data_IF_966409802816
#
_entry.id   IF_966409802816
#
_cell.length_a   1.000
_cell.length_b   1.000
_cell.length_c   1.000
_cell.angle_alpha   90.00
_cell.angle_beta   90.00
_cell.angle_gamma   90.00
#
_symmetry.space_group_name_H-M   'P 1'
#
loop_
_entity.id
_entity.type
_entity.pdbx_description
1 polymer ?
#
# COMPACT_ATOMS: atom_id res chain seq x y z
N UNK A 1 -0.30 -3.49 -20.72
CA UNK A 1 0.57 -3.06 -20.43
C UNK A 1 0.06 -1.64 -19.61
N UNK A 2 -0.73 -2.15 -18.39
CA UNK A 2 -1.84 -1.31 -17.68
C UNK A 2 -1.51 -0.95 -16.16
N UNK A 3 -0.32 -1.31 -15.57
CA UNK A 3 0.05 -1.74 -14.47
C UNK A 3 0.33 -0.23 -13.57
N UNK A 4 -0.07 -0.50 -12.59
CA UNK A 4 0.79 1.07 -11.92
C UNK A 4 1.96 1.41 -11.81
N UNK A 5 3.03 0.43 -11.88
CA UNK A 5 4.10 0.47 -11.58
C UNK A 5 4.80 1.25 -13.61
N UNK A 6 4.00 0.65 -14.81
CA UNK A 6 4.41 1.65 -15.85
C UNK A 6 3.53 3.15 -15.82
N UNK A 7 2.09 3.28 -14.91
CA UNK A 7 2.01 4.35 -15.19
C UNK A 7 2.99 5.83 -13.73
N UNK A 8 3.61 4.98 -12.96
CA UNK A 8 3.68 5.63 -12.39
C UNK A 8 5.41 6.08 -13.01
N UNK A 9 5.90 5.37 -13.62
CA UNK A 9 7.11 5.81 -14.71
C UNK A 9 7.02 6.18 -15.36
N UNK A 10 5.92 6.59 -16.34
CA UNK A 10 5.23 7.29 -17.02
C UNK A 10 4.89 8.41 -16.78
N UNK A 11 3.96 9.04 -15.75
CA UNK A 11 3.58 9.91 -14.90
C UNK A 11 4.98 11.03 -14.21
N UNK A 12 5.96 10.29 -13.98
CA UNK A 12 7.41 10.92 -13.32
C UNK A 12 8.15 11.51 -14.72
N UNK A 13 7.70 10.77 -15.76
CA UNK A 13 8.80 11.28 -16.86
C UNK A 13 7.89 12.35 -17.42
N UNK A 14 6.79 12.78 -17.66
CA UNK A 14 5.80 13.56 -17.83
C UNK A 14 6.29 14.72 -16.95
N UNK A 15 6.09 14.33 -15.66
CA UNK A 15 6.68 15.87 -14.51
C UNK A 15 7.53 16.19 -14.98
N UNK A 16 8.94 15.46 -15.39
CA UNK A 16 9.93 15.88 -15.55
C UNK A 16 10.40 16.84 -16.88
N UNK A 17 9.55 16.25 -17.82
CA UNK A 17 9.65 16.94 -19.04
C UNK A 17 9.11 18.47 -19.07
N UNK A 18 7.86 18.25 -18.50
CA UNK A 18 7.22 19.33 -18.52
C UNK A 18 7.96 20.71 -17.91
N UNK A 19 8.08 20.25 -16.68
CA UNK A 19 9.20 21.50 -15.70
C UNK A 19 10.34 21.76 -15.86
N UNK A 20 11.00 20.63 -17.19
CA UNK A 20 12.40 21.28 -17.89
C UNK A 20 11.98 21.88 -18.80
N UNK A 21 10.70 21.68 -19.47
CA UNK A 21 10.19 22.76 -21.07
C UNK A 21 9.67 23.71 -20.50
N UNK A 22 9.40 24.16 -18.98
CA UNK A 22 8.97 25.31 -18.47
C UNK A 22 10.12 25.96 -18.61
N UNK A 23 11.27 25.51 -17.87
CA UNK A 23 12.84 26.33 -17.38
C UNK A 23 13.46 26.64 -18.79
N UNK A 24 13.15 25.66 -19.57
CA UNK A 24 13.51 26.24 -21.23
C UNK A 24 13.32 27.33 -21.74
N UNK A 25 12.05 27.42 -21.62
CA UNK A 25 11.17 28.42 -22.00
C UNK A 25 11.38 29.70 -21.69
N UNK A 26 11.89 29.50 -20.25
CA UNK A 26 11.97 30.74 -19.87
C UNK A 26 13.67 31.39 -20.01
N UNK A 27 14.67 30.39 -20.95
CA UNK A 27 16.39 30.78 -20.80
C UNK A 27 17.17 30.45 -19.98
N UNK A 28 16.40 29.08 -19.48
CA UNK A 28 17.85 28.44 -18.72
C UNK A 28 18.28 27.36 -18.95
N UNK A 29 19.46 26.99 -19.17
CA UNK A 29 20.63 25.84 -19.86
C UNK A 29 19.78 24.99 -19.42
N UNK A 30 19.71 23.71 -20.33
CA UNK A 30 19.59 22.33 -20.08
C UNK A 30 19.58 21.90 -19.46
N UNK A 31 20.89 21.81 -18.69
CA UNK A 31 21.53 21.08 -17.71
C UNK A 31 20.80 21.67 -16.29
N UNK A 32 20.51 22.98 -16.32
CA UNK A 32 19.93 23.79 -15.00
C UNK A 32 18.64 23.58 -14.89
N UNK A 33 18.05 23.47 -16.40
CA UNK A 33 16.61 23.49 -16.87
C UNK A 33 15.98 22.11 -15.60
N UNK A 34 16.99 20.72 -16.23
CA UNK A 34 17.22 19.13 -15.53
C UNK A 34 17.04 19.20 -14.36
N UNK A 35 18.55 20.25 -13.65
CA UNK A 35 18.26 20.09 -12.07
C UNK A 35 17.23 20.77 -11.23
N UNK A 36 16.86 21.84 -11.67
CA UNK A 36 15.46 22.74 -11.34
C UNK A 36 14.24 21.47 -11.19
N UNK A 37 14.43 21.19 -12.25
CA UNK A 37 12.80 19.86 -12.71
C UNK A 37 12.80 18.64 -11.47
N UNK A 38 14.29 18.53 -11.11
CA UNK A 38 14.18 17.47 -10.22
C UNK A 38 14.25 17.77 -8.30
N UNK A 39 14.59 19.18 -8.56
CA UNK A 39 14.27 20.00 -7.01
C UNK A 39 12.77 20.40 -6.61
N UNK A 40 11.94 20.85 -8.24
CA UNK A 40 10.72 20.95 -8.22
C UNK A 40 10.05 19.29 -7.87
N UNK A 41 10.26 18.28 -8.26
CA UNK A 41 9.76 16.63 -8.18
C UNK A 41 9.78 16.67 -6.92
N UNK A 42 11.19 16.71 -6.45
CA UNK A 42 11.36 16.76 -4.95
C UNK A 42 10.50 17.49 -4.00
N UNK A 43 10.38 18.13 -4.20
CA UNK A 43 9.82 19.40 -2.90
C UNK A 43 8.10 19.69 -3.19
N UNK A 44 7.70 18.87 -4.10
CA UNK A 44 6.05 18.72 -4.27
C UNK A 44 6.01 17.51 -3.40
N UNK A 45 6.65 16.14 -3.54
CA UNK A 45 6.98 14.59 -2.77
C UNK A 45 7.38 15.49 -1.29
N UNK A 46 8.00 16.16 -0.82
CA UNK A 46 8.45 16.90 0.18
C UNK A 46 7.20 17.32 1.08
N UNK A 47 6.15 18.00 0.20
CA UNK A 47 5.50 18.82 0.09
C UNK A 47 4.31 18.07 1.07
N UNK A 48 3.89 17.05 0.33
CA UNK A 48 3.03 16.22 0.24
C UNK A 48 3.37 15.14 1.68
N UNK A 49 4.60 14.55 1.82
CA UNK A 49 4.72 13.94 2.95
C UNK A 49 4.71 15.19 4.79
N UNK A 50 4.76 16.22 4.45
CA UNK A 50 5.07 17.74 5.26
C UNK A 50 3.29 17.89 5.80
N UNK A 51 2.63 17.91 4.67
CA UNK A 51 0.94 17.98 4.64
C UNK A 51 0.28 16.64 5.42
N UNK A 52 1.23 15.31 5.41
CA UNK A 52 0.47 14.04 6.04
C UNK A 52 0.23 14.69 6.90
N UNK A 53 1.66 14.67 7.54
CA UNK A 53 2.21 15.07 9.03
C UNK A 53 1.74 15.74 10.21
N UNK A 54 0.94 17.30 9.48
CA UNK A 54 0.31 17.78 9.87
C UNK A 54 -1.15 17.63 9.73
N UNK A 55 -1.57 16.50 9.33
CA UNK A 55 -2.80 16.42 9.16
C UNK A 55 -3.06 15.63 10.55
N UNK A 56 -1.85 14.26 10.69
CA UNK A 56 -1.75 13.29 11.58
C UNK A 56 -1.36 14.15 13.14
N UNK A 57 -1.11 15.42 13.03
CA UNK A 57 -0.63 15.75 14.15
C UNK A 57 -1.93 16.34 15.01
N UNK A 58 -2.71 17.52 13.90
CA UNK A 58 -4.06 17.77 14.34
C UNK A 58 -4.82 16.78 14.85
N UNK A 59 -4.69 15.57 14.06
CA UNK A 59 -5.74 14.24 14.57
C UNK A 59 -5.44 13.31 15.29
N UNK A 60 -4.05 13.70 15.40
CA UNK A 60 -3.91 12.78 16.73
C UNK A 60 -4.64 11.97 17.51
N UNK A 61 -4.33 10.64 17.87
CA UNK A 61 -4.74 10.18 19.34
C UNK A 61 -3.69 10.62 20.51
N UNK A 62 -4.40 10.64 21.58
CA UNK A 62 -3.21 11.06 22.89
C UNK A 62 -2.33 9.81 22.56
N UNK A 63 -0.84 10.17 22.75
CA UNK A 63 0.11 9.30 22.99
C UNK A 63 0.78 8.74 24.51
N UNK A 64 0.30 7.89 25.02
CA UNK A 64 0.99 7.38 26.26
C UNK A 64 2.16 8.20 26.33
N UNK A 65 2.50 8.17 27.83
CA UNK A 65 3.62 9.28 28.50
C UNK A 65 4.86 8.68 27.60
N UNK A 66 5.27 7.09 27.94
CA UNK A 66 6.32 6.44 27.60
C UNK A 66 6.66 6.43 26.10
N UNK A 67 5.34 6.67 25.23
CA UNK A 67 5.76 6.50 23.78
C UNK A 67 6.03 8.51 23.19
N UNK A 68 5.99 9.32 24.16
CA UNK A 68 5.93 10.65 23.58
C UNK A 68 7.02 11.28 22.40
N UNK A 69 6.97 11.54 21.86
CA UNK A 69 8.33 11.14 20.54
C UNK A 69 9.06 12.89 20.98
N UNK A 70 10.49 13.31 21.50
CA UNK A 70 11.15 14.63 21.59
C UNK A 70 11.40 14.91 20.45
N UNK A 71 11.73 16.04 20.26
CA UNK A 71 11.91 17.10 18.89
C UNK A 71 12.60 16.06 17.83
N UNK A 72 13.68 15.74 18.48
CA UNK A 72 14.75 15.09 18.02
C UNK A 72 14.46 13.62 17.05
N UNK A 73 13.60 12.90 17.89
CA UNK A 73 13.08 11.72 17.42
C UNK A 73 11.77 12.03 15.93
N UNK A 74 10.58 12.72 16.57
CA UNK A 74 10.03 13.45 15.42
C UNK A 74 11.01 13.43 14.63
N UNK A 75 11.40 14.52 13.98
CA UNK A 75 12.55 15.05 13.03
C UNK A 75 13.11 13.96 12.21
N UNK A 76 13.71 13.01 13.00
CA UNK A 76 14.30 11.80 12.37
C UNK A 76 13.22 10.66 12.06
N UNK A 77 11.81 10.50 12.72
CA UNK A 77 10.64 10.29 12.40
C UNK A 77 10.09 10.82 10.82
N UNK A 78 9.95 11.94 10.65
CA UNK A 78 9.76 12.54 9.43
C UNK A 78 11.04 12.44 7.92
N UNK A 79 12.07 12.75 8.66
CA UNK A 79 13.08 12.49 7.63
C UNK A 79 12.90 10.88 6.56
N UNK A 80 12.90 10.08 8.08
CA UNK A 80 12.79 8.58 7.47
C UNK A 80 11.58 7.74 6.64
N UNK A 81 10.43 8.56 6.71
CA UNK A 81 9.26 8.70 6.18
C UNK A 81 9.34 9.23 5.00
N UNK A 82 10.17 10.12 4.68
CA UNK A 82 10.25 11.47 3.41
C UNK A 82 11.36 10.42 2.42
N UNK A 83 12.48 9.86 2.85
CA UNK A 83 13.43 8.86 2.50
C UNK A 83 12.23 7.40 1.91
N UNK A 84 12.28 7.28 2.79
CA UNK A 84 11.14 5.89 2.61
C UNK A 84 9.93 6.28 1.48
N UNK A 85 9.25 7.37 1.45
CA UNK A 85 8.35 7.68 0.98
C UNK A 85 8.59 7.79 -1.08
N UNK A 86 9.86 8.48 -1.04
CA UNK A 86 10.96 8.69 -1.92
C UNK A 86 11.34 7.32 -2.61
N UNK A 87 12.13 6.73 -1.76
CA UNK A 87 12.24 5.55 -2.00
C UNK A 87 11.03 4.49 -2.69
N UNK A 88 9.82 4.35 -2.16
CA UNK A 88 8.82 3.41 -2.48
C UNK A 88 8.12 4.03 -4.05
N UNK A 89 7.98 5.25 -3.62
CA UNK A 89 6.89 6.10 -4.96
C UNK A 89 8.18 6.04 -6.60
N UNK A 90 9.15 6.18 -6.23
CA UNK A 90 10.33 7.07 -7.42
C UNK A 90 10.89 5.33 -7.87
N UNK A 91 11.46 4.73 -7.32
CA UNK A 91 11.94 3.63 -7.42
C UNK A 91 11.20 2.04 -7.25
N UNK A 92 10.64 1.77 -6.08
CA UNK A 92 10.38 0.41 -5.49
C UNK A 92 8.97 -0.11 -6.42
N UNK A 93 8.33 1.30 -5.94
CA UNK A 93 7.08 0.93 -6.73
C UNK A 93 6.96 0.67 -8.59
N UNK A 94 7.81 1.47 -9.07
CA UNK A 94 8.26 1.94 -10.48
C UNK A 94 8.83 0.67 -11.18
N UNK A 95 9.70 0.30 -10.01
CA UNK A 95 10.76 -0.98 -10.69
C UNK A 95 10.23 -2.27 -10.02
N UNK A 96 9.16 -2.13 -9.50
CA UNK A 96 8.41 -3.57 -8.75
C UNK A 96 8.38 -4.93 -9.82
N UNK A 97 8.17 -4.98 -10.56
CA UNK A 97 8.42 -6.12 -11.45
C UNK A 97 9.75 -6.69 -11.75
N UNK A 98 10.55 -5.81 -11.01
CA UNK A 98 12.03 -6.28 -11.32
C UNK A 98 12.43 -6.82 -9.37
N UNK A 99 12.09 -5.78 -8.78
CA UNK A 99 12.78 -5.82 -7.24
C UNK A 99 12.02 -6.94 -6.16
N UNK A 100 10.59 -6.70 -6.82
CA UNK A 100 9.44 -7.56 -5.87
C UNK A 100 8.94 -9.14 -6.04
N UNK A 101 9.37 -9.99 -5.94
CA UNK A 101 8.97 -11.34 -6.23
C UNK A 101 7.63 -11.86 -5.87
N UNK A 102 6.71 -11.89 -6.74
CA UNK A 102 5.23 -11.61 -6.15
C UNK A 102 4.65 -13.07 -5.29
N UNK A 103 5.32 -13.95 -5.66
CA UNK A 103 4.72 -15.58 -5.38
C UNK A 103 6.12 -16.14 -5.48
N UNK A 104 6.44 -16.94 -4.47
CA UNK A 104 7.47 -17.99 -4.28
C UNK A 104 8.13 -18.91 -5.43
N UNK A 105 9.65 -19.59 -5.56
CA UNK A 105 9.31 -20.52 -7.08
C UNK A 105 8.54 -21.50 -7.00
N UNK A 106 8.21 -22.45 -7.93
CA UNK A 106 7.83 -23.47 -8.30
C UNK A 106 8.58 -24.66 -7.25
N UNK A 107 9.84 -24.57 -7.27
CA UNK A 107 10.76 -25.75 -6.71
C UNK A 107 10.96 -25.46 -4.97
N UNK A 108 9.90 -24.53 -4.22
CA UNK A 108 9.21 -24.22 -2.75
C UNK A 108 8.93 -25.10 -2.18
N UNK A 109 7.57 -25.59 -2.77
CA UNK A 109 6.62 -26.58 -2.31
C UNK A 109 6.75 -27.83 -1.64
N UNK A 110 7.79 -28.20 -2.35
CA UNK A 110 8.03 -30.08 -1.51
C UNK A 110 8.31 -29.56 -0.12
N UNK A 111 9.03 -28.52 0.12
CA UNK A 111 9.63 -28.28 1.66
C UNK A 111 9.24 -27.80 2.77
N UNK A 112 8.01 -27.17 2.68
CA UNK A 112 7.36 -26.63 3.44
C UNK A 112 5.71 -26.97 3.71
N UNK A 113 5.69 -28.51 3.26
CA UNK A 113 3.96 -29.15 3.72
C UNK A 113 3.72 -29.01 5.14
N UNK A 114 2.42 -27.96 5.39
CA UNK A 114 1.69 -27.65 6.59
C UNK A 114 1.97 -26.40 6.87
N UNK A 115 2.97 -25.61 6.06
CA UNK A 115 3.06 -23.57 6.50
C UNK A 115 1.61 -23.07 5.59
N UNK A 116 1.21 -22.53 6.42
CA UNK A 116 -0.03 -21.74 5.69
C UNK A 116 0.64 -20.37 4.86
N UNK A 117 0.05 -20.39 3.74
CA UNK A 117 0.47 -18.98 2.49
C UNK A 117 0.05 -18.16 3.53
N UNK A 118 0.86 -16.62 2.61
CA UNK A 118 0.77 -15.25 3.56
C UNK A 118 0.62 -14.52 2.07
N UNK A 119 -0.89 -13.80 2.04
CA UNK A 119 -1.02 -13.20 1.04
C UNK A 119 -0.88 -11.85 2.27
N UNK A 120 0.33 -11.06 0.72
CA UNK A 120 0.72 -9.04 1.52
C UNK A 120 -0.54 -8.15 0.69
N UNK A 121 -1.39 -7.51 0.96
CA UNK A 121 -2.50 -6.93 0.52
C UNK A 121 -2.27 -5.13 0.44
N UNK A 122 -1.53 -4.82 -0.06
CA UNK A 122 -1.01 -3.45 -0.12
C UNK A 122 -2.40 -1.97 -0.59
N UNK A 123 -1.80 -0.96 0.15
CA UNK A 123 -2.70 -0.23 0.10
C UNK A 123 -3.55 0.61 -0.88
N UNK A 124 -3.72 1.78 -0.73
CA UNK A 124 -4.27 2.77 -2.03
C UNK A 124 -3.07 3.36 -2.29
N UNK A 125 -2.87 3.20 -4.22
CA UNK A 125 -2.23 3.70 -4.64
C UNK A 125 -1.42 3.42 -4.58
N UNK A 126 -0.89 1.61 -4.44
CA UNK A 126 0.15 0.78 -4.28
C UNK A 126 0.31 0.13 -5.24
N UNK A 127 1.24 -0.69 -5.17
CA UNK A 127 1.72 -2.21 -5.94
C UNK A 127 2.19 -2.99 -4.80
N UNK A 128 2.59 -4.43 -5.62
CA UNK A 128 3.44 -5.13 -4.47
C UNK A 128 5.17 -4.83 -4.23
N UNK A 129 5.51 -3.39 -4.70
CA UNK A 129 6.55 -3.16 -4.65
C UNK A 129 6.62 -2.82 -3.41
N UNK A 130 5.49 -2.06 -2.86
CA UNK A 130 5.25 -1.48 -1.22
C UNK A 130 5.77 -2.22 -0.04
N UNK A 131 5.59 -3.77 -0.46
CA UNK A 131 5.92 -4.69 0.36
C UNK A 131 7.67 -5.04 0.61
N UNK A 132 8.61 -4.66 -0.33
CA UNK A 132 9.46 -4.99 -0.89
C UNK A 132 10.81 -4.84 0.36
N UNK A 133 10.63 -4.45 1.51
CA UNK A 133 11.30 -4.44 2.69
C UNK A 133 10.29 -5.56 3.43
N UNK A 134 9.33 -5.89 3.60
CA UNK A 134 8.80 -7.03 4.72
C UNK A 134 8.69 -8.13 3.97
N UNK A 135 8.80 -8.57 2.65
CA UNK A 135 8.70 -9.47 2.12
C UNK A 135 10.50 -10.11 2.45
N UNK A 136 11.38 -9.31 2.31
CA UNK A 136 12.39 -9.30 2.43
C UNK A 136 13.13 -9.94 4.16
N UNK A 137 12.13 -8.82 4.68
CA UNK A 137 12.17 -9.24 6.25
C UNK A 137 11.64 -10.64 6.92
N UNK A 138 10.50 -10.84 5.82
CA UNK A 138 10.05 -11.90 6.29
C UNK A 138 10.36 -13.64 5.56
N UNK A 139 11.08 -13.28 4.58
CA UNK A 139 11.83 -14.68 4.05
C UNK A 139 13.07 -14.59 4.66
N UNK A 140 14.11 -13.82 5.25
CA UNK A 140 14.74 -14.14 6.43
C UNK A 140 14.06 -14.60 7.90
N UNK A 141 13.49 -14.45 7.77
CA UNK A 141 12.68 -15.14 9.01
C UNK A 141 11.83 -16.48 8.68
N UNK A 142 12.17 -17.20 7.60
CA UNK A 142 12.03 -18.32 6.77
C UNK A 142 10.83 -18.72 6.73
N UNK A 143 9.83 -17.34 6.67
CA UNK A 143 8.07 -17.15 5.98
C UNK A 143 8.34 -17.32 4.38
N UNK A 144 8.42 -17.85 3.72
CA UNK A 144 8.95 -18.41 2.33
C UNK A 144 7.51 -18.46 1.45
N UNK A 145 6.62 -18.45 1.89
CA UNK A 145 5.03 -19.20 0.85
C UNK A 145 4.32 -17.48 1.00
N UNK A 146 5.21 -16.48 0.70
CA UNK A 146 4.94 -15.23 -0.01
C UNK A 146 4.07 -14.82 -1.13
N UNK A 147 3.38 -14.54 -0.93
CA UNK A 147 2.30 -14.24 -2.11
C UNK A 147 2.07 -12.29 -1.93
N UNK A 148 1.73 -12.12 -3.03
CA UNK A 148 1.44 -10.52 -3.21
C UNK A 148 0.26 -10.15 -4.33
N UNK A 149 -0.77 -8.72 -3.92
CA UNK A 149 -1.71 -9.13 -5.01
C UNK A 149 -1.18 -7.58 -5.36
N UNK A 150 -1.55 -7.30 -6.67
CA UNK A 150 -2.05 -5.75 -7.01
C UNK A 150 -3.48 -5.73 -7.21
N UNK A 151 -3.93 -4.30 -6.70
CA UNK A 151 -5.15 -4.25 -6.46
C UNK A 151 -5.61 -3.79 -8.01
N UNK A 152 -6.34 -3.81 -8.83
CA UNK A 152 -6.29 -2.85 -9.89
C UNK A 152 -7.87 -3.05 -10.35
N UNK A 153 -8.54 -1.73 -11.43
CA UNK A 153 -7.88 -0.50 -11.30
C UNK A 153 -8.13 0.42 -9.89
N UNK A 154 -6.85 1.10 -9.64
CA UNK A 154 -6.38 2.20 -8.74
C UNK A 154 -7.62 2.81 -8.02
N UNK A 155 -8.02 3.47 -8.68
CA UNK A 155 -9.53 4.02 -8.33
C UNK A 155 -11.01 3.60 -8.11
N UNK A 156 -10.29 1.94 -8.09
CA UNK A 156 -12.05 1.13 -7.82
C UNK A 156 -12.04 1.28 -6.51
N UNK A 157 -13.20 0.84 -6.53
CA UNK A 157 -14.18 0.04 -4.77
C UNK A 157 -13.13 -0.73 -3.81
N UNK A 158 -13.78 -0.51 -3.09
CA UNK A 158 -13.27 -2.04 -2.39
C UNK A 158 -13.75 -3.18 -2.61
N UNK A 159 -15.12 -3.21 -2.97
CA UNK A 159 -15.78 -4.57 -3.08
C UNK A 159 -14.96 -5.10 -4.26
N UNK A 160 -14.72 -4.48 -5.44
CA UNK A 160 -14.13 -5.33 -6.48
C UNK A 160 -12.58 -5.51 -6.21
N UNK A 161 -12.15 -5.12 -5.87
CA UNK A 161 -10.91 -5.33 -4.79
C UNK A 161 -11.09 -6.81 -4.08
N UNK A 162 -12.06 -6.67 -3.54
CA UNK A 162 -12.01 -7.89 -2.60
C UNK A 162 -12.11 -9.06 -3.34
N UNK A 163 -13.26 -8.96 -4.89
CA UNK A 163 -13.39 -9.94 -5.56
C UNK A 163 -12.29 -10.70 -6.15
N UNK A 164 -11.14 -9.59 -6.32
CA UNK A 164 -9.94 -9.27 -7.17
C UNK A 164 -9.02 -10.24 -5.46
N UNK A 165 -9.20 -10.05 -4.83
CA UNK A 165 -8.32 -10.96 -3.56
C UNK A 165 -9.24 -12.19 -3.34
N UNK A 166 -10.35 -12.35 -3.60
CA UNK A 166 -10.93 -14.05 -3.51
C UNK A 166 -10.53 -14.55 -4.73
N UNK A 167 -10.45 -14.27 -5.58
CA UNK A 167 -9.63 -15.03 -7.04
C UNK A 167 -7.78 -15.32 -6.63
N UNK A 168 -7.50 -14.41 -6.35
CA UNK A 168 -5.92 -14.41 -5.85
C UNK A 168 -6.24 -15.51 -4.44
N UNK A 169 -6.84 -15.81 -3.45
CA UNK A 169 -6.62 -16.51 -2.76
C UNK A 169 -6.77 -18.14 -3.32
N UNK A 170 -7.95 -18.27 -4.13
CA UNK A 170 -8.29 -19.58 -4.41
C UNK A 170 -6.66 -19.35 -5.55
N UNK A 171 -6.51 -19.05 -6.09
CA UNK A 171 -5.03 -19.35 -7.20
C UNK A 171 -3.76 -19.67 -6.32
N UNK A 172 -4.05 -18.82 -4.98
CA UNK A 172 -3.19 -19.49 -3.69
C UNK A 172 -3.14 -20.53 -3.27
N UNK A 173 -4.16 -20.89 -3.30
CA UNK A 173 -4.80 -22.38 -2.43
C UNK A 173 -3.78 -23.52 -3.08
N UNK A 174 -4.46 -23.29 -4.43
CA UNK A 174 -4.01 -24.19 -5.51
C UNK A 174 -2.64 -24.44 -5.98
N UNK A 175 -1.85 -22.91 -5.91
CA UNK A 175 -0.30 -23.16 -6.03
C UNK A 175 0.43 -24.19 -5.01
N UNK A 176 -0.36 -23.35 -3.91
CA UNK A 176 0.41 -23.75 -2.35
C UNK A 176 0.16 -25.15 -1.70
N UNK A 177 -0.77 -25.79 -2.66
CA UNK A 177 -1.64 -26.87 -2.11
C UNK A 177 -2.71 -26.52 -0.96
N UNK A 178 -2.78 -25.35 -0.35
CA UNK A 178 -3.48 -25.23 1.10
C UNK A 178 -4.58 -24.79 0.84
N UNK A 179 -5.14 -25.00 1.89
CA UNK A 179 -6.98 -24.95 2.26
C UNK A 179 -7.28 -23.84 2.50
N UNK A 180 -6.12 -23.20 3.02
CA UNK A 180 -6.36 -21.43 3.70
C UNK A 180 -5.09 -20.93 3.62
N UNK A 181 -5.10 -19.28 3.55
CA UNK A 181 -4.29 -18.58 3.59
C UNK A 181 -4.45 -17.42 4.77
N UNK A 182 -3.38 -17.15 5.29
CA UNK A 182 -3.19 -15.56 6.14
C UNK A 182 -2.89 -14.52 5.05
N UNK A 183 -3.55 -14.08 5.44
CA UNK A 183 -3.62 -12.36 4.98
C UNK A 183 -3.40 -11.14 5.64
N UNK A 184 -2.04 -10.30 4.94
CA UNK A 184 -1.37 -9.13 5.92
C UNK A 184 -2.01 -7.74 4.93
N UNK A 185 -2.73 -6.88 5.78
CA UNK A 185 -3.25 -5.96 4.72
C UNK A 185 -2.89 -4.84 5.43
N UNK A 186 -2.11 -4.09 4.75
CA UNK A 186 -1.86 -2.24 4.89
C UNK A 186 -2.83 -1.32 4.51
N UNK A 187 -3.45 -0.60 5.54
CA UNK A 187 -4.14 0.38 5.12
C UNK A 187 -5.14 0.21 4.15
N UNK A 188 -5.70 0.71 3.20
CA UNK A 188 -7.02 -0.14 2.26
C UNK A 188 -6.91 -1.56 2.29
N UNK A 189 -5.79 -2.10 2.36
CA UNK A 189 -5.88 -3.65 2.28
C UNK A 189 -6.88 -4.75 3.04
N UNK A 190 -6.41 -4.21 4.44
CA UNK A 190 -6.81 -4.22 5.23
C UNK A 190 -8.61 -4.64 5.43
N UNK A 191 -9.24 -3.24 4.84
CA UNK A 191 -10.62 -3.33 4.52
C UNK A 191 -11.30 -4.40 3.29
N UNK A 192 -10.41 -4.32 2.37
CA UNK A 192 -10.52 -5.24 1.37
C UNK A 192 -10.55 -6.97 1.86
N UNK A 193 -9.38 -7.10 2.80
CA UNK A 193 -9.32 -8.22 3.33
C UNK A 193 -10.71 -8.72 4.54
N UNK A 194 -11.03 -7.69 4.93
CA UNK A 194 -12.23 -7.99 5.72
C UNK A 194 -13.37 -7.66 5.14
N UNK A 195 -14.30 -7.28 3.61
CA UNK A 195 -14.91 -7.26 3.09
C UNK A 195 -14.99 -8.71 2.24
N UNK A 196 -13.96 -9.11 1.77
CA UNK A 196 -13.48 -10.76 1.45
C UNK A 196 -14.14 -11.54 2.16
N UNK A 197 -13.53 -11.70 3.41
CA UNK A 197 -13.97 -12.35 4.55
C UNK A 197 -15.33 -12.85 4.65
N UNK A 198 -15.92 -11.19 5.15
CA UNK A 198 -17.59 -11.31 5.10
C UNK A 198 -18.47 -11.95 3.80
N UNK A 199 -17.91 -11.18 2.70
CA UNK A 199 -19.02 -10.92 1.46
C UNK A 199 -18.89 -12.07 0.66
N UNK A 200 -17.15 -12.60 0.44
CA UNK A 200 -16.84 -13.35 -1.23
C UNK A 200 -16.17 -14.41 -0.74
N UNK A 201 -16.32 -15.42 0.43
CA UNK A 201 -16.23 -16.67 1.09
C UNK A 201 -15.32 -16.68 1.77
N UNK A 202 -14.45 -15.55 2.13
CA UNK A 202 -13.42 -16.08 2.88
C UNK A 202 -13.22 -16.37 4.26
N UNK A 203 -14.39 -16.49 4.87
CA UNK A 203 -14.68 -17.46 6.05
C UNK A 203 -13.84 -18.84 5.84
N UNK A 204 -14.37 -20.01 4.35
CA UNK A 204 -13.62 -20.83 4.32
C UNK A 204 -11.87 -21.01 4.30
N UNK A 205 -11.50 -19.85 3.61
CA UNK A 205 -10.21 -19.48 3.16
C UNK A 205 -9.01 -19.10 4.13
N UNK A 206 -9.61 -18.32 4.82
CA UNK A 206 -9.05 -17.56 6.09
C UNK A 206 -8.33 -18.46 7.18
N UNK A 207 -7.13 -18.25 6.99
CA UNK A 207 -6.74 -18.34 9.16
C UNK A 207 -6.76 -17.74 9.51
N UNK A 208 -5.79 -16.27 9.19
CA UNK A 208 -5.93 -15.16 10.14
C UNK A 208 -5.78 -14.23 9.44
N UNK A 209 -6.17 -12.73 9.20
CA UNK A 209 -6.36 -11.87 8.82
C UNK A 209 -5.30 -10.43 10.02
N UNK A 210 -4.50 -9.89 9.61
CA UNK A 210 -3.51 -9.25 10.15
C UNK A 210 -3.53 -7.69 9.46
N UNK A 211 -3.72 -6.36 9.98
CA UNK A 211 -3.93 -5.37 9.77
C UNK A 211 -2.80 -4.31 9.89
N UNK A 212 -2.11 -3.46 9.51
CA UNK A 212 -1.13 -2.82 10.05
C UNK A 212 -1.80 -1.30 8.98
N UNK A 213 -1.92 -0.46 10.57
CA UNK A 213 -2.50 0.81 10.01
C UNK A 213 -3.97 1.07 9.22
N UNK A 214 -5.03 -0.03 9.59
CA UNK A 214 -6.22 0.18 8.04
C UNK A 214 -7.10 0.51 9.04
N UNK A 215 -7.73 1.58 7.81
CA UNK A 215 -8.65 2.93 8.63
C UNK A 215 -9.83 1.95 8.84
N UNK A 216 -10.16 0.67 10.09
CA UNK A 216 -11.20 -0.03 10.42
C UNK A 216 -13.09 1.40 10.52
N UNK A 217 -12.15 2.42 11.00
CA UNK A 217 -13.35 3.20 11.14
C UNK A 217 -13.40 4.83 10.66
N UNK A 218 -12.52 5.09 9.65
CA UNK A 218 -12.05 5.76 8.66
C UNK A 218 -10.91 6.79 8.57
N UNK A 219 -10.82 7.25 7.79
CA UNK A 219 -9.42 7.92 7.88
C UNK A 219 -9.80 9.75 7.78
N UNK A 220 -9.11 10.36 8.50
CA UNK A 220 -9.19 11.79 7.96
C UNK A 220 -8.31 12.34 6.31
N UNK A 221 -7.31 11.55 6.21
CA UNK A 221 -6.86 11.21 4.79
C UNK A 221 -7.81 11.02 3.83
N UNK A 222 -9.10 10.78 4.55
CA UNK A 222 -9.69 10.43 2.94
C UNK A 222 -10.60 11.60 2.46
N UNK A 223 -10.49 12.47 2.97
CA UNK A 223 -11.17 13.32 2.82
C UNK A 223 -10.74 14.41 1.83
N UNK A 224 -9.24 14.61 1.89
CA UNK A 224 -8.24 15.43 1.16
C UNK A 224 -8.55 15.24 -0.61
N UNK A 225 -9.19 13.90 -1.06
CA UNK A 225 -8.83 13.51 -2.50
C UNK A 225 -10.11 12.50 -2.94
N UNK A 226 -10.38 13.06 -4.36
CA UNK A 226 -11.76 11.83 -4.69
C UNK A 226 -11.34 10.35 -5.06
N UNK A 227 -12.21 9.53 -5.57
CA UNK A 227 -12.42 8.18 -5.73
C UNK A 227 -13.15 6.80 -4.87
N UNK A 228 -13.44 6.51 -5.47
CA UNK A 228 -14.72 5.29 -4.79
C UNK A 228 -14.22 4.69 -3.15
N UNK A 229 -12.81 4.53 -3.50
CA UNK A 229 -12.13 3.86 -2.16
C UNK A 229 -12.11 4.61 -1.20
N UNK A 230 -11.38 6.22 -1.50
CA UNK A 230 -11.41 7.10 -0.58
C UNK A 230 -12.91 7.49 0.04
N UNK A 231 -14.27 7.34 -0.80
CA UNK A 231 -14.89 7.19 -0.28
C UNK A 231 -15.56 6.34 0.80
N UNK A 232 -15.38 5.41 0.24
CA UNK A 232 -15.70 4.25 1.24
C UNK A 232 -14.86 4.73 2.75
N UNK A 233 -13.72 4.91 2.36
CA UNK A 233 -12.39 5.38 4.46
C UNK A 233 -12.99 6.13 4.57
N UNK A 234 -14.16 7.28 4.49
CA UNK A 234 -14.47 8.51 5.21
C UNK A 234 -15.11 7.72 6.43
N UNK A 235 -14.81 8.45 7.33
CA UNK A 235 -15.51 8.68 8.82
C UNK A 235 -16.76 9.01 8.55
N UNK A 236 -17.59 8.01 9.71
CA UNK A 236 -19.13 7.56 9.49
C UNK A 236 -19.68 7.71 8.29
N UNK A 237 -19.03 6.72 6.91
CA UNK A 237 -19.27 6.21 5.86
C UNK A 237 -20.60 5.11 6.14
N UNK A 238 -21.96 5.28 5.55
CA UNK A 238 -22.26 3.95 5.86
C UNK A 238 -22.08 2.63 5.60
N UNK A 239 -21.27 2.36 4.54
CA UNK A 239 -20.87 1.19 3.98
C UNK A 239 -19.79 0.66 4.88
N UNK A 240 -18.85 1.55 5.02
CA UNK A 240 -17.83 1.53 6.44
C UNK A 240 -18.60 0.62 7.91
N UNK A 241 -19.47 1.51 8.44
CA UNK A 241 -20.26 1.57 9.63
C UNK A 241 -20.76 -0.26 9.28
N UNK A 242 -21.21 -0.47 8.12
CA UNK A 242 -21.97 -1.69 7.94
C UNK A 242 -20.91 -2.72 7.84
N UNK A 243 -19.72 -2.41 7.42
CA UNK A 243 -18.61 -3.26 7.41
C UNK A 243 -18.49 -3.70 8.78
N UNK A 244 -17.91 -2.43 9.73
CA UNK A 244 -17.93 -2.85 11.17
C UNK A 244 -19.56 -3.64 11.77
N UNK A 245 -20.60 -3.46 11.53
CA UNK A 245 -21.76 -4.62 11.86
C UNK A 245 -21.71 -5.83 12.17
N UNK A 246 -20.92 -6.18 10.52
CA UNK A 246 -20.76 -7.56 10.15
C UNK A 246 -19.79 -8.10 11.21
N UNK A 247 -18.50 -7.14 11.62
CA UNK A 247 -17.41 -8.30 12.60
C UNK A 247 -18.20 -8.15 13.98
N UNK A 248 -18.95 -7.40 14.62
CA UNK A 248 -19.69 -7.79 15.68
C UNK A 248 -20.47 -8.67 15.74
N UNK A 249 -21.08 -9.41 14.68
CA UNK A 249 -22.00 -10.27 14.88
C UNK A 249 -21.37 -11.82 14.85
N UNK A 250 -19.85 -11.70 14.56
CA UNK A 250 -19.47 -13.03 14.51
C UNK A 250 -18.54 -13.20 15.31
N UNK A 251 -17.83 -12.46 16.75
CA UNK A 251 -17.48 -12.36 18.07
C UNK A 251 -18.48 -12.44 19.13
#
# INVERSE_FOLDING_TARGET
MNSLAFKLAVQTIIELVLYTSLFLWNGVTLIFAIFLAILVLLGIRTFLVILSFIIAWIYRSPAPPAMQLGLGQTIKMVLIELWAFLLTTLVVQTLEYWLVERQPPDNSSSSLLGRLPVILVHGLNCNSGYWWVMHRYLKKRGITQLFTINLEPVFDDIENFAQQLARRVEEVCTISQSERVILVGHSMGGLVSRVYYHRYGGKKRIAKIITIGSPHHGSQHARLLWGKNLRQMRLNNAWLNELNQLQERYH
#
